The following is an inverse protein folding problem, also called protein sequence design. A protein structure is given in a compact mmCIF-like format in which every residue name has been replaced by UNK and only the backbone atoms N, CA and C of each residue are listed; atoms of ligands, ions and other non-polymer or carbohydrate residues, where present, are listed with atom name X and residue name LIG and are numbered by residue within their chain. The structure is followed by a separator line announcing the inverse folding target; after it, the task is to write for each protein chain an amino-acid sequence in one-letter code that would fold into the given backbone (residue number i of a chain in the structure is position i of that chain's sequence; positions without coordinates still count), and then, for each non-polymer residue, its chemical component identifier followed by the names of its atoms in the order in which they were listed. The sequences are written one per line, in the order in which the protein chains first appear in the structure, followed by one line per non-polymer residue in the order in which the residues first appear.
data_IF_469571845779
#
_entry.id   IF_469571845779
#
_cell.length_a   1.000
_cell.length_b   1.000
_cell.length_c   1.000
_cell.angle_alpha   90.00
_cell.angle_beta   90.00
_cell.angle_gamma   90.00
#
_symmetry.space_group_name_H-M   'P 1'
#
loop_
_entity.id
_entity.type
_entity.pdbx_description
1 polymer ?
#
# COMPACT_ATOMS: atom_id res chain seq x y z
N UNK A 1 -24.02 14.96 -9.44
CA UNK A 1 -24.91 13.35 -8.65
C UNK A 1 -24.22 13.26 -7.71
N UNK A 2 -25.27 13.35 -6.96
CA UNK A 2 -25.58 12.84 -5.15
C UNK A 2 -26.40 11.89 -5.57
N UNK A 3 -25.62 10.59 -4.98
CA UNK A 3 -26.80 9.41 -4.86
C UNK A 3 -26.50 9.27 -3.71
N UNK A 4 -27.90 8.77 -3.27
CA UNK A 4 -27.48 8.66 -1.68
C UNK A 4 -27.44 6.80 -1.38
N UNK A 5 -26.59 6.99 -0.37
CA UNK A 5 -26.01 5.23 -0.27
C UNK A 5 -26.55 4.34 1.06
N UNK A 6 -27.97 3.88 0.31
CA UNK A 6 -29.08 2.82 1.06
C UNK A 6 -29.06 1.80 0.78
N UNK A 7 -29.48 0.73 1.58
CA UNK A 7 -29.36 -0.51 1.26
C UNK A 7 -30.30 -1.12 0.03
N UNK A 8 -31.42 -0.17 -0.46
CA UNK A 8 -32.15 -0.65 -1.11
C UNK A 8 -31.60 0.18 -2.59
N UNK A 9 -31.06 0.84 -2.66
CA UNK A 9 -30.65 1.78 -3.90
C UNK A 9 -29.18 0.68 -4.40
N UNK A 10 -28.43 0.72 -3.37
CA UNK A 10 -27.53 -1.07 -3.83
C UNK A 10 -28.00 -1.94 -4.05
N UNK A 11 -28.77 -2.49 -3.41
CA UNK A 11 -29.16 -3.36 -3.93
C UNK A 11 -29.70 -3.27 -6.09
N UNK A 12 -30.87 -2.11 -5.73
CA UNK A 12 -30.96 -1.77 -7.04
C UNK A 12 -29.38 -1.98 -7.87
N UNK A 13 -28.67 -1.17 -7.76
CA UNK A 13 -27.67 -0.79 -8.66
C UNK A 13 -26.76 -1.99 -8.66
N UNK A 14 -26.86 -3.24 -7.63
CA UNK A 14 -26.03 -4.23 -8.20
C UNK A 14 -26.92 -5.50 -8.92
N UNK A 15 -28.37 -5.02 -8.82
CA UNK A 15 -29.58 -6.29 -10.02
C UNK A 15 -29.02 -5.52 -11.70
N UNK A 16 -29.09 -4.09 -11.61
CA UNK A 16 -29.00 -3.27 -12.54
C UNK A 16 -27.33 -4.17 -13.73
N UNK A 17 -26.61 -3.90 -12.64
CA UNK A 17 -25.16 -4.60 -13.29
C UNK A 17 -25.68 -6.28 -13.22
N UNK A 18 -25.68 -6.64 -12.37
CA UNK A 18 -25.72 -8.11 -12.78
C UNK A 18 -26.81 -8.72 -13.88
N UNK A 19 -27.27 -7.91 -13.98
CA UNK A 19 -28.63 -8.37 -15.35
C UNK A 19 -28.10 -8.35 -16.85
N UNK A 20 -26.98 -7.43 -16.63
CA UNK A 20 -26.19 -7.00 -18.19
C UNK A 20 -25.68 -8.04 -18.70
N UNK A 21 -25.68 -8.95 -19.90
CA UNK A 21 -25.89 -10.61 -20.36
C UNK A 21 -24.52 -9.96 -20.83
N UNK A 22 -23.63 -10.80 -20.34
CA UNK A 22 -21.97 -10.73 -20.87
C UNK A 22 -21.80 -12.08 -20.91
N UNK A 23 -21.01 -12.89 -21.94
CA UNK A 23 -20.93 -14.07 -22.24
C UNK A 23 -19.35 -14.15 -21.49
N UNK A 24 -19.48 -14.04 -20.26
CA UNK A 24 -18.08 -14.48 -19.21
C UNK A 24 -18.14 -15.43 -18.59
N UNK A 25 -19.09 -16.23 -18.55
CA UNK A 25 -19.98 -17.65 -17.79
C UNK A 25 -19.72 -17.05 -15.94
N UNK A 26 -20.00 -16.48 -15.63
CA UNK A 26 -20.93 -15.99 -14.51
C UNK A 26 -22.08 -16.02 -14.73
N UNK A 27 -22.87 -16.36 -14.06
CA UNK A 27 -24.04 -16.56 -13.17
C UNK A 27 -24.68 -15.95 -11.90
N UNK A 28 -25.76 -14.77 -11.79
CA UNK A 28 -25.53 -13.86 -10.51
C UNK A 28 -27.04 -14.68 -10.53
N UNK A 29 -27.31 -15.22 -9.10
CA UNK A 29 -28.65 -15.38 -8.33
C UNK A 29 -28.94 -14.22 -7.57
N UNK A 30 -29.67 -13.49 -8.02
CA UNK A 30 -30.23 -12.46 -7.85
C UNK A 30 -31.12 -12.15 -6.02
N UNK A 31 -31.69 -13.67 -6.47
CA UNK A 31 -32.53 -13.85 -4.93
C UNK A 31 -31.79 -13.77 -3.66
N UNK A 32 -30.87 -14.10 -3.71
CA UNK A 32 -29.38 -13.76 -2.49
C UNK A 32 -28.90 -12.25 -2.38
N UNK A 33 -29.50 -12.22 -3.00
CA UNK A 33 -28.48 -10.25 -2.40
C UNK A 33 -29.53 -9.84 -1.26
N UNK A 34 -28.16 -9.45 -0.57
CA UNK A 34 -28.10 -9.14 0.72
C UNK A 34 -26.89 -7.87 1.08
N UNK A 35 -27.78 -6.85 1.70
CA UNK A 35 -27.01 -5.68 2.25
C UNK A 35 -26.89 -6.00 3.44
N UNK A 36 -25.67 -5.87 4.08
CA UNK A 36 -25.14 -5.66 5.79
C UNK A 36 -24.45 -4.72 6.21
N UNK A 37 -24.17 -4.03 7.10
CA UNK A 37 -23.67 -3.16 7.71
C UNK A 37 -22.09 -3.50 7.94
N UNK A 38 -21.02 -3.14 7.84
CA UNK A 38 -19.65 -3.63 7.95
C UNK A 38 -19.26 -2.59 9.66
N UNK A 39 -19.74 -3.64 10.17
CA UNK A 39 -19.87 -3.50 11.62
C UNK A 39 -18.10 -3.08 12.55
N UNK A 40 -16.90 -3.31 11.78
CA UNK A 40 -15.81 -2.53 11.84
C UNK A 40 -15.52 -1.65 11.89
N UNK A 41 -16.10 -0.54 11.49
CA UNK A 41 -16.36 1.00 11.74
C UNK A 41 -16.90 1.62 12.63
N UNK A 42 -17.13 1.98 13.96
CA UNK A 42 -17.93 2.39 14.48
C UNK A 42 -18.83 3.72 14.42
N UNK A 43 -17.84 4.42 13.60
CA UNK A 43 -18.24 5.96 13.07
C UNK A 43 -18.26 5.62 11.70
N UNK A 44 -18.93 4.94 10.56
CA UNK A 44 -18.99 5.16 9.12
C UNK A 44 -19.62 3.99 9.06
N UNK A 45 -20.92 4.27 7.97
CA UNK A 45 -21.81 3.10 7.48
C UNK A 45 -21.38 2.63 5.97
N UNK A 46 -20.29 1.42 6.49
CA UNK A 46 -19.97 0.78 5.49
C UNK A 46 -21.25 -0.26 5.13
N UNK A 47 -21.84 -0.27 3.51
CA UNK A 47 -22.24 -1.12 3.63
C UNK A 47 -21.74 -2.30 2.81
N UNK A 48 -21.75 -3.88 2.86
CA UNK A 48 -21.05 -4.86 1.80
C UNK A 48 -22.84 -5.45 0.97
N UNK A 49 -22.59 -5.58 -0.14
CA UNK A 49 -23.71 -6.57 -0.66
C UNK A 49 -23.12 -7.31 -1.11
N UNK A 50 -23.66 -8.74 -0.97
CA UNK A 50 -23.98 -10.12 -1.03
C UNK A 50 -24.42 -10.47 -2.00
N UNK A 51 -23.52 -10.91 -3.07
CA UNK A 51 -24.70 -12.17 -4.13
C UNK A 51 -23.97 -13.26 -4.69
N UNK A 52 -25.19 -14.34 -4.21
CA UNK A 52 -24.63 -15.95 -4.61
C UNK A 52 -24.22 -15.81 -6.32
N UNK A 53 -23.04 -16.50 -6.70
CA UNK A 53 -22.80 -16.11 -8.47
C UNK A 53 -21.89 -17.91 -8.01
N UNK A 54 -22.24 -18.55 -9.39
CA UNK A 54 -21.46 -19.89 -10.26
C UNK A 54 -20.81 -19.23 -11.39
N UNK A 55 -19.46 -19.80 -11.31
CA UNK A 55 -18.53 -20.32 -12.85
C UNK A 55 -18.73 -21.30 -13.12
N UNK A 56 -19.56 -21.98 -14.14
CA UNK A 56 -19.40 -23.32 -14.45
C UNK A 56 -19.86 -24.26 -13.10
N UNK A 57 -19.18 -25.00 -12.73
CA UNK A 57 -19.64 -25.67 -11.51
C UNK A 57 -19.23 -25.16 -10.72
N UNK A 58 -18.68 -24.31 -10.01
CA UNK A 58 -17.71 -23.55 -8.70
C UNK A 58 -19.29 -22.59 -8.55
N UNK A 59 -19.41 -22.55 -7.21
CA UNK A 59 -20.35 -22.03 -6.72
C UNK A 59 -19.62 -20.51 -5.49
N UNK A 60 -19.94 -19.45 -5.21
CA UNK A 60 -19.23 -18.28 -4.70
C UNK A 60 -20.09 -17.35 -4.15
N UNK A 61 -19.82 -16.28 -3.39
CA UNK A 61 -20.21 -15.17 -3.49
C UNK A 61 -19.39 -14.11 -3.82
N UNK A 62 -19.96 -13.09 -4.54
CA UNK A 62 -19.88 -11.75 -4.82
C UNK A 62 -20.08 -11.03 -3.62
N UNK A 63 -18.82 -10.15 -3.60
CA UNK A 63 -18.93 -9.15 -2.31
C UNK A 63 -18.49 -7.94 -2.84
N UNK A 64 -19.46 -6.92 -2.53
CA UNK A 64 -18.87 -5.39 -2.73
C UNK A 64 -18.71 -4.45 -1.76
N UNK A 65 -17.79 -3.95 -0.71
CA UNK A 65 -17.77 -2.97 0.19
C UNK A 65 -18.22 -1.73 0.01
N UNK A 66 -18.78 -1.37 -0.12
CA UNK A 66 -19.18 0.32 -0.31
C UNK A 66 -19.30 1.52 0.84
N UNK A 67 -18.44 2.42 0.52
CA UNK A 67 -18.27 3.49 1.49
C UNK A 67 -18.20 4.60 1.24
N UNK A 68 -18.69 5.55 2.45
CA UNK A 68 -18.92 7.11 1.95
C UNK A 68 -18.39 7.99 2.61
N UNK A 69 -17.97 9.32 3.13
CA UNK A 69 -17.64 10.68 3.54
C UNK A 69 -16.21 10.59 4.07
N UNK A 70 -15.07 9.88 3.42
CA UNK A 70 -13.84 9.84 3.76
C UNK A 70 -13.09 10.94 2.37
N UNK A 71 -12.69 11.75 2.85
CA UNK A 71 -11.71 12.72 1.92
C UNK A 71 -11.46 12.21 0.70
N UNK A 72 -11.67 12.67 -0.38
CA UNK A 72 -11.52 12.36 -1.77
C UNK A 72 -10.10 13.48 -1.93
N UNK A 73 -8.57 13.72 -2.06
CA UNK A 73 -7.80 14.65 -2.69
C UNK A 73 -6.85 13.63 -3.39
N UNK A 74 -6.45 13.97 -4.15
CA UNK A 74 -7.05 14.65 -5.27
C UNK A 74 -8.40 14.07 -5.76
N UNK A 75 -8.76 14.95 -6.58
CA UNK A 75 -10.08 14.25 -7.15
C UNK A 75 -9.82 13.13 -8.16
N UNK A 76 -11.10 12.41 -8.36
CA UNK A 76 -10.37 10.78 -8.53
C UNK A 76 -10.03 11.01 -10.07
N UNK A 77 -9.78 10.47 -11.00
CA UNK A 77 -9.45 10.16 -11.97
C UNK A 77 -9.14 8.97 -12.79
N UNK A 78 -9.12 9.24 -14.18
CA UNK A 78 -9.37 7.72 -15.06
C UNK A 78 -7.89 6.72 -15.01
N UNK A 79 -8.39 5.81 -14.31
CA UNK A 79 -7.38 5.00 -14.12
C UNK A 79 -7.43 3.77 -14.94
N UNK A 80 -6.81 3.15 -15.96
CA UNK A 80 -6.63 1.89 -16.67
C UNK A 80 -6.15 0.75 -15.69
N UNK A 81 -6.50 -0.41 -16.12
CA UNK A 81 -6.48 -1.74 -14.69
C UNK A 81 -6.23 -2.45 -16.06
N UNK A 82 -5.14 -2.53 -16.02
CA UNK A 82 -4.42 -4.82 -16.65
C UNK A 82 -5.09 -5.91 -16.10
N UNK A 83 -5.93 -6.28 -17.44
CA UNK A 83 -6.86 -7.78 -17.34
C UNK A 83 -5.53 -8.97 -17.16
N UNK A 84 -5.63 -9.77 -16.22
CA UNK A 84 -4.85 -11.08 -17.20
C UNK A 84 -5.01 -11.68 -18.04
N UNK A 85 -6.90 -10.99 -18.90
CA UNK A 85 -7.55 -11.92 -19.60
C UNK A 85 -8.13 -10.96 -20.37
N UNK A 86 -8.23 -10.40 -21.65
CA UNK A 86 -8.68 -9.37 -22.35
C UNK A 86 -8.36 -7.73 -22.29
N UNK A 87 -9.18 -7.13 -22.95
CA UNK A 87 -8.75 -5.41 -23.16
C UNK A 87 -8.83 -5.02 -21.65
N UNK A 88 -7.95 -4.48 -21.28
CA UNK A 88 -7.57 -3.44 -20.15
C UNK A 88 -9.03 -2.54 -19.86
N UNK A 89 -9.50 -1.81 -18.36
CA UNK A 89 -10.52 -1.63 -18.07
C UNK A 89 -10.14 -0.13 -17.65
N UNK A 90 -11.04 0.78 -18.39
CA UNK A 90 -10.77 2.40 -17.72
C UNK A 90 -12.19 2.83 -16.97
N UNK A 91 -11.39 3.42 -15.26
CA UNK A 91 -12.68 3.51 -14.73
C UNK A 91 -12.09 4.36 -13.90
N UNK A 92 -12.92 5.36 -13.29
CA UNK A 92 -12.74 6.53 -12.12
C UNK A 92 -11.92 5.66 -11.27
N UNK A 93 -10.43 6.39 -10.34
CA UNK A 93 -9.93 5.60 -9.52
C UNK A 93 -9.37 6.54 -8.65
N UNK A 94 -8.85 5.99 -7.30
CA UNK A 94 -8.19 6.92 -6.41
C UNK A 94 -6.78 7.57 -7.39
N UNK A 95 -6.06 8.45 -7.04
CA UNK A 95 -5.23 8.55 -7.16
C UNK A 95 -4.01 8.11 -6.37
N UNK A 96 -2.66 7.35 -6.70
CA UNK A 96 -1.80 7.02 -6.25
C UNK A 96 -1.56 7.76 -4.52
N UNK A 97 -1.52 9.09 -4.69
CA UNK A 97 -1.24 9.60 -3.36
C UNK A 97 -2.21 9.67 -2.26
N UNK A 98 -3.52 9.51 -2.67
CA UNK A 98 -4.62 9.54 -1.62
C UNK A 98 -4.91 7.86 -1.14
N UNK A 99 -5.05 7.00 -2.26
CA UNK A 99 -4.63 4.99 -1.49
C UNK A 99 -3.23 5.48 -0.45
N UNK A 100 -2.09 6.04 -0.62
CA UNK A 100 -1.04 5.88 0.08
C UNK A 100 -1.56 7.01 1.18
N UNK A 101 -1.85 7.70 1.70
CA UNK A 101 -2.58 8.46 2.42
C UNK A 101 -3.33 7.58 3.24
N UNK A 102 -4.18 6.98 2.80
CA UNK A 102 -5.17 6.22 3.40
C UNK A 102 -4.57 5.18 4.30
N UNK A 103 -4.12 4.36 3.66
CA UNK A 103 -2.97 3.38 3.69
C UNK A 103 -1.57 4.02 5.13
N UNK A 104 -1.11 4.68 4.74
CA UNK A 104 -0.20 5.81 6.02
C UNK A 104 -1.01 5.87 7.19
N UNK A 105 -2.15 6.66 7.28
CA UNK A 105 -2.74 7.19 8.23
C UNK A 105 -3.24 5.81 9.24
N UNK A 106 -4.00 4.75 8.17
CA UNK A 106 -4.55 3.56 9.30
C UNK A 106 -2.94 2.68 9.67
N UNK A 107 -1.88 2.85 9.08
CA UNK A 107 -0.70 2.06 9.62
C UNK A 107 -0.30 3.05 11.02
N UNK A 108 -0.42 4.23 10.92
CA UNK A 108 -0.20 5.29 12.41
C UNK A 108 -1.24 4.60 13.08
N UNK A 109 -2.45 4.71 12.91
CA UNK A 109 -3.60 4.38 14.27
C UNK A 109 -3.72 2.93 14.82
N UNK A 110 -3.12 1.77 13.67
CA UNK A 110 -2.43 0.43 14.18
C UNK A 110 -1.52 0.23 14.61
N UNK A 111 -0.52 0.44 13.85
CA UNK A 111 0.70 0.14 13.86
C UNK A 111 1.02 -1.22 13.84
N UNK A 112 1.58 -2.35 15.04
CA UNK A 112 1.95 -3.37 14.60
C UNK A 112 1.04 -4.51 14.61
N UNK A 113 -0.10 -3.93 15.13
CA UNK A 113 -1.29 -4.91 16.06
C UNK A 113 -1.78 -5.22 14.19
N UNK A 114 -1.54 -4.54 13.14
CA UNK A 114 -2.16 -4.35 11.98
C UNK A 114 -2.17 -5.61 11.47
N UNK A 115 -3.29 -6.52 10.72
CA UNK A 115 -3.16 -7.74 9.74
C UNK A 115 -2.76 -7.23 8.13
N UNK A 116 -2.93 -5.85 8.07
CA UNK A 116 -2.97 -5.41 6.71
C UNK A 116 -1.09 -5.02 6.12
N UNK A 117 -1.15 -7.03 6.62
CA UNK A 117 0.49 -6.30 5.58
C UNK A 117 0.85 -6.15 4.06
N UNK A 118 -0.47 -6.47 3.43
CA UNK A 118 -0.41 -5.93 1.93
C UNK A 118 -0.56 -4.55 1.28
N UNK A 119 -0.97 -3.57 2.54
CA UNK A 119 -0.84 -2.62 2.18
C UNK A 119 1.02 -1.98 2.03
N UNK A 120 1.49 -2.55 3.15
CA UNK A 120 3.26 -1.99 2.72
C UNK A 120 3.88 -2.52 1.11
N UNK A 121 2.94 -3.62 1.21
CA UNK A 121 3.43 -3.79 -0.30
C UNK A 121 2.95 -2.97 -1.61
N UNK A 122 1.79 -2.59 -0.84
CA UNK A 122 0.95 -1.68 -2.09
C UNK A 122 1.48 -0.15 -2.04
N UNK A 123 1.98 0.07 -0.96
CA UNK A 123 2.75 1.76 -0.81
C UNK A 123 3.88 1.57 -1.40
N UNK A 124 4.85 0.75 -1.62
CA UNK A 124 6.03 0.70 -2.43
C UNK A 124 5.94 0.66 -3.54
N UNK A 125 4.80 -0.23 -4.08
CA UNK A 125 4.62 -0.81 -5.58
C UNK A 125 3.88 0.52 -6.40
N UNK A 126 2.71 1.25 -5.23
CA UNK A 126 2.59 2.47 -5.96
C UNK A 126 3.66 3.88 -5.63
N UNK A 127 4.33 3.87 -4.76
CA UNK A 127 5.58 4.53 -4.82
C UNK A 127 6.77 4.96 -6.49
N UNK A 128 6.88 3.24 -6.65
CA UNK A 128 7.69 3.05 -7.82
C UNK A 128 7.61 3.66 -9.23
N UNK A 129 5.89 3.21 -9.05
CA UNK A 129 4.89 4.27 -10.45
C UNK A 129 5.22 5.58 -10.48
N UNK A 130 5.58 6.29 -9.96
CA UNK A 130 5.61 7.73 -9.84
C UNK A 130 4.47 8.32 -8.91
N UNK A 131 5.00 8.91 -7.93
CA UNK A 131 3.70 10.16 -7.12
C UNK A 131 4.09 11.44 -7.28
N UNK A 132 3.60 12.22 -6.59
CA UNK A 132 3.68 13.77 -6.75
C UNK A 132 3.75 13.56 -4.65
N UNK A 133 4.89 14.15 -4.40
CA UNK A 133 5.20 14.09 -2.81
C UNK A 133 4.31 15.43 -2.27
N UNK A 134 4.23 16.72 -2.96
CA UNK A 134 3.42 17.36 -2.64
C UNK A 134 1.87 17.11 -2.47
N UNK A 135 1.58 16.61 -3.19
CA UNK A 135 0.14 16.01 -3.05
C UNK A 135 0.00 14.64 -2.33
N UNK A 136 0.83 14.38 -2.37
CA UNK A 136 0.83 12.71 -0.85
C UNK A 136 0.23 13.47 0.24
N UNK A 137 1.57 14.95 0.48
CA UNK A 137 1.14 15.25 1.58
C UNK A 137 0.03 16.16 1.97
N UNK A 138 -0.66 16.89 1.16
CA UNK A 138 -2.08 17.13 0.80
C UNK A 138 -2.71 16.37 1.57
N UNK A 139 -2.98 14.90 0.32
CA UNK A 139 -3.86 13.73 0.29
C UNK A 139 -3.64 13.18 2.24
N UNK A 140 -2.80 13.05 3.05
CA UNK A 140 -2.09 12.74 4.31
C UNK A 140 -2.38 13.65 5.76
N UNK A 141 -2.83 14.88 4.87
CA UNK A 141 -3.20 15.78 5.67
C UNK A 141 -4.89 15.91 5.81
N UNK A 142 -5.52 15.56 4.20
CA UNK A 142 -6.71 15.60 4.28
C UNK A 142 -7.23 14.44 4.92
N UNK A 143 -6.86 13.26 5.22
CA UNK A 143 -7.24 11.65 5.55
C UNK A 143 -7.19 12.15 7.22
N UNK A 144 -5.58 12.60 7.45
CA UNK A 144 -5.38 12.77 8.72
C UNK A 144 -6.46 13.50 9.53
N UNK A 145 -6.66 14.54 9.14
CA UNK A 145 -7.69 15.11 9.69
C UNK A 145 -9.25 15.15 10.05
N UNK A 146 -9.12 14.61 8.85
CA UNK A 146 -10.41 13.61 9.08
C UNK A 146 -10.45 12.70 9.94
N UNK A 147 -9.51 12.01 10.23
CA UNK A 147 -9.76 10.74 11.33
C UNK A 147 -9.31 11.21 12.50
N UNK A 148 -8.72 12.57 12.65
CA UNK A 148 -7.96 13.21 13.95
C UNK A 148 -6.87 12.27 14.33
N UNK A 149 -6.23 12.09 13.14
CA UNK A 149 -5.07 10.80 13.44
C UNK A 149 -3.75 11.72 13.31
N UNK A 150 -3.01 12.20 14.19
CA UNK A 150 -1.73 13.05 13.94
C UNK A 150 -0.78 12.19 12.62
N UNK A 151 -0.09 13.52 11.77
CA UNK A 151 0.90 12.64 10.81
C UNK A 151 2.36 12.78 11.41
N UNK A 152 2.97 11.75 11.35
CA UNK A 152 3.98 11.50 11.92
C UNK A 152 4.81 10.35 11.28
N UNK A 153 6.22 10.50 11.22
CA UNK A 153 6.76 9.37 10.57
C UNK A 153 5.82 7.61 10.86
N UNK A 154 6.18 7.55 9.85
CA UNK A 154 5.49 5.89 10.12
C UNK A 154 6.65 4.64 10.17
N UNK A 155 8.13 4.98 9.99
CA UNK A 155 8.65 3.69 10.51
C UNK A 155 9.29 3.44 11.99
N UNK A 156 9.23 4.28 12.87
CA UNK A 156 8.82 4.07 14.56
C UNK A 156 7.46 3.04 14.81
N UNK A 157 6.77 3.39 13.98
CA UNK A 157 5.12 2.59 14.52
C UNK A 157 5.39 1.29 13.68
N UNK A 158 6.12 0.98 12.99
CA UNK A 158 6.71 -0.39 12.28
C UNK A 158 7.74 -1.08 12.96
N UNK A 159 8.71 -0.68 13.78
CA UNK A 159 9.78 -1.26 15.20
C UNK A 159 9.14 -2.40 15.17
N UNK A 160 9.80 -3.58 14.95
CA UNK A 160 9.34 -5.11 15.32
C UNK A 160 8.35 -5.67 14.21
N UNK A 161 8.15 -4.84 13.44
CA UNK A 161 6.40 -5.32 12.15
C UNK A 161 7.20 -6.18 11.89
N UNK A 162 8.16 -6.55 11.30
CA UNK A 162 9.00 -8.10 10.31
C UNK A 162 9.11 -9.09 11.09
N UNK A 163 9.09 -9.36 12.20
CA UNK A 163 9.07 -10.32 13.20
C UNK A 163 7.54 -11.00 13.54
N UNK A 164 6.87 -9.84 13.78
CA UNK A 164 5.01 -10.12 13.57
C UNK A 164 4.84 -10.70 12.76
N UNK A 165 4.90 -9.72 11.44
CA UNK A 165 4.43 -10.07 10.01
C UNK A 165 4.48 -11.99 9.84
N UNK A 166 6.05 -11.97 9.83
CA UNK A 166 6.71 -13.11 9.35
C UNK A 166 6.16 -14.45 10.24
N UNK A 167 5.15 -14.44 11.36
CA UNK A 167 4.44 -15.49 12.04
C UNK A 167 3.44 -15.65 10.98
N UNK A 168 2.46 -14.31 11.20
CA UNK A 168 1.04 -13.86 10.47
C UNK A 168 0.89 -14.43 9.15
N UNK A 169 1.89 -13.93 7.92
CA UNK A 169 2.43 -14.73 6.98
C UNK A 169 2.63 -16.35 6.60
N UNK A 170 3.54 -16.72 7.69
CA UNK A 170 3.61 -18.36 7.47
C UNK A 170 2.46 -18.83 8.05
N UNK A 171 1.52 -18.38 8.86
CA UNK A 171 0.44 -18.87 9.13
C UNK A 171 -0.71 -19.08 7.86
N UNK A 172 -0.95 -17.66 6.98
CA UNK A 172 -1.52 -17.27 6.02
C UNK A 172 -1.10 -18.43 4.47
N UNK A 173 -0.10 -18.44 4.49
CA UNK A 173 1.14 -19.52 3.58
C UNK A 173 0.31 -20.68 3.93
N UNK A 174 0.75 -21.31 5.00
CA UNK A 174 0.06 -22.31 5.47
C UNK A 174 -1.51 -22.58 4.82
N UNK A 175 -2.56 -21.79 4.85
CA UNK A 175 -3.62 -21.84 4.70
C UNK A 175 -3.76 -22.32 2.94
N UNK A 176 -3.27 -21.88 2.21
CA UNK A 176 -3.37 -21.52 0.86
C UNK A 176 -1.90 -21.86 0.26
N UNK A 177 -0.85 -22.93 0.15
CA UNK A 177 0.10 -23.07 -0.46
C UNK A 177 0.40 -22.54 -2.07
N UNK A 178 -1.35 -23.39 -2.76
CA UNK A 178 -1.60 -22.94 -3.75
C UNK A 178 -1.38 -21.65 -4.43
N UNK A 179 -2.64 -20.84 -3.98
CA UNK A 179 -2.18 -19.88 -3.95
C UNK A 179 -1.19 -18.79 -4.50
N UNK A 180 0.09 -19.13 -3.32
CA UNK A 180 1.08 -18.11 -3.71
C UNK A 180 2.34 -18.38 -4.26
N UNK A 181 2.31 -20.04 -4.77
CA UNK A 181 2.98 -20.50 -5.74
C UNK A 181 3.46 -19.69 -6.88
N UNK A 182 3.04 -18.91 -7.56
CA UNK A 182 3.27 -18.16 -8.38
C UNK A 182 3.62 -16.62 -8.06
N UNK A 183 3.59 -16.44 -6.76
CA UNK A 183 3.93 -14.68 -6.24
C UNK A 183 5.26 -14.87 -6.14
N UNK A 184 5.81 -14.23 -7.43
CA UNK A 184 6.99 -13.20 -6.97
C UNK A 184 7.44 -12.42 -6.45
N UNK A 185 8.22 -12.24 -5.21
CA UNK A 185 8.50 -11.04 -4.87
C UNK A 185 8.79 -9.96 -5.88
N UNK A 186 8.18 -8.71 -6.18
CA UNK A 186 8.79 -7.81 -6.85
C UNK A 186 9.89 -7.27 -6.48
N UNK A 187 11.12 -7.74 -7.41
CA UNK A 187 12.50 -7.58 -6.59
C UNK A 187 12.47 -5.56 -6.38
N UNK A 188 12.85 -5.63 -5.00
CA UNK A 188 12.72 -3.86 -4.55
C UNK A 188 13.86 -2.96 -5.92
N UNK A 189 13.01 -2.91 -7.06
CA UNK A 189 13.76 -1.69 -7.62
C UNK A 189 13.96 -0.69 -7.30
N UNK A 190 15.17 -0.26 -6.29
CA UNK A 190 15.42 1.07 -5.71
C UNK A 190 15.83 2.11 -6.73
N UNK A 191 15.75 2.90 -6.69
CA UNK A 191 15.02 3.95 -7.65
C UNK A 191 16.72 4.46 -7.60
N UNK A 192 17.15 5.08 -8.83
CA UNK A 192 18.20 5.53 -8.75
C UNK A 192 18.72 6.81 -7.80
N UNK A 193 17.56 7.57 -7.48
CA UNK A 193 17.29 8.65 -6.41
C UNK A 193 17.76 8.32 -4.96
N UNK A 194 17.83 6.54 -4.50
CA UNK A 194 18.50 6.66 -3.38
C UNK A 194 20.14 6.80 -3.82
N UNK A 195 20.73 6.82 -4.40
CA UNK A 195 22.09 6.61 -4.82
C UNK A 195 22.68 8.37 -4.20
N UNK A 196 23.31 8.36 -3.23
CA UNK A 196 24.06 9.67 -2.79
C UNK A 196 25.61 9.49 -3.52
N UNK A 197 25.71 10.77 -4.10
CA UNK A 197 27.75 10.64 -3.94
C UNK A 197 28.12 10.99 -2.21
N UNK A 198 29.48 10.69 -2.32
CA UNK A 198 30.09 11.12 -0.98
C UNK A 198 29.84 12.46 -0.27
N UNK A 199 29.66 13.81 -1.29
CA UNK A 199 29.03 14.68 -0.59
C UNK A 199 28.03 14.97 0.02
N UNK A 200 27.01 14.56 -0.63
CA UNK A 200 25.94 14.31 -0.39
C UNK A 200 25.35 13.53 0.75
N UNK A 201 26.20 12.73 1.24
CA UNK A 201 26.54 12.03 2.38
C UNK A 201 27.03 12.30 3.70
N UNK A 202 28.08 13.32 3.29
CA UNK A 202 28.91 14.18 3.97
C UNK A 202 27.92 14.65 4.39
N UNK A 203 27.17 15.83 3.88
CA UNK A 203 26.45 16.91 3.94
C UNK A 203 25.51 15.76 5.03
N UNK A 204 25.14 14.95 4.91
CA UNK A 204 23.66 14.18 4.98
C UNK A 204 24.43 13.54 6.56
N UNK A 205 25.45 13.79 7.09
CA UNK A 205 25.63 12.77 8.48
C UNK A 205 26.66 14.02 9.16
N UNK A 206 27.21 15.04 8.68
CA UNK A 206 28.31 16.00 9.09
C UNK A 206 29.11 15.73 8.68
N UNK A 207 29.64 14.75 8.44
CA UNK A 207 31.31 14.43 8.63
C UNK A 207 32.28 14.84 7.42
N UNK A 208 33.38 14.99 6.99
CA UNK A 208 34.21 15.29 6.20
C UNK A 208 34.13 14.54 5.26
N UNK A 209 33.85 15.17 3.46
CA UNK A 209 34.24 13.65 2.57
C UNK A 209 35.59 13.20 2.78
N UNK A 210 36.40 14.19 3.37
CA UNK A 210 38.30 13.04 3.10
C UNK A 210 37.83 12.06 4.41
N UNK A 211 36.68 12.10 5.55
CA UNK A 211 36.16 11.17 6.64
C UNK A 211 35.97 9.40 5.80
N UNK A 212 34.67 10.28 4.85
CA UNK A 212 34.46 8.86 4.22
C UNK A 212 35.09 8.58 3.44
N UNK A 213 36.25 9.01 2.49
CA UNK A 213 37.06 8.46 2.06
C UNK A 213 38.07 7.86 2.88
N UNK A 214 38.09 8.09 3.67
CA UNK A 214 39.45 6.96 4.95
C UNK A 214 38.63 6.31 5.02
N UNK A 215 37.63 6.02 6.13
CA UNK A 215 36.55 5.13 6.38
C UNK A 215 36.49 3.98 4.94
N UNK A 216 36.57 4.37 3.86
CA UNK A 216 36.14 3.45 2.82
C UNK A 216 37.24 2.68 2.84
N UNK A 217 38.61 3.61 2.57
CA UNK A 217 39.79 3.05 2.59
C UNK A 217 40.00 2.05 2.89
N UNK A 218 39.77 2.14 4.72
CA UNK A 218 40.34 1.29 6.02
C UNK A 218 38.67 0.10 5.94
N UNK A 219 38.23 0.29 5.63
CA UNK A 219 36.49 -1.17 5.10
C UNK A 219 36.01 -0.79 6.61
N UNK A 220 35.70 0.93 6.67
CA UNK A 220 35.00 0.96 7.71
C UNK A 220 33.61 1.73 7.37
N UNK A 221 32.56 2.56 8.16
CA UNK A 221 31.51 3.51 7.59
C UNK A 221 30.85 2.96 6.53
N UNK A 222 29.66 3.67 6.09
CA UNK A 222 28.49 3.04 5.46
C UNK A 222 28.64 2.18 4.30
N UNK A 223 28.02 1.23 3.73
CA UNK A 223 28.28 0.52 2.59
C UNK A 223 28.15 1.36 1.03
N UNK A 224 29.33 1.18 0.50
CA UNK A 224 29.77 2.37 -0.87
C UNK A 224 29.70 0.71 -2.08
N UNK A 225 29.43 1.56 -3.12
CA UNK A 225 29.44 0.59 -4.30
C UNK A 225 30.33 1.38 -5.72
N UNK A 226 30.91 1.08 -6.29
CA UNK A 226 30.92 1.42 -7.66
C UNK A 226 30.70 1.50 -8.89
N UNK A 227 30.04 2.98 -9.26
CA UNK A 227 29.17 3.11 -10.46
C UNK A 227 29.82 3.42 -11.23
N UNK A 228 30.27 2.60 -12.36
CA UNK A 228 31.03 3.27 -13.25
C UNK A 228 32.60 4.07 -12.80
N UNK A 229 32.63 5.35 -12.80
CA UNK A 229 34.11 6.02 -12.36
C UNK A 229 33.51 6.59 -11.26
N UNK A 230 32.20 6.94 -10.24
CA UNK A 230 31.35 7.42 -9.10
C UNK A 230 31.55 6.40 -8.51
N UNK A 231 32.15 6.67 -7.17
CA UNK A 231 31.70 5.86 -5.84
C UNK A 231 30.22 6.47 -5.47
N UNK A 232 29.37 5.64 -5.05
CA UNK A 232 27.94 5.50 -4.85
C UNK A 232 27.82 5.28 -3.39
N UNK A 233 26.64 5.60 -2.58
CA UNK A 233 26.20 5.09 -1.23
C UNK A 233 24.98 4.97 -1.95
N UNK A 234 24.05 3.80 -1.33
CA UNK A 234 22.39 3.78 -1.09
C UNK A 234 22.43 4.99 0.20
N UNK A 235 21.36 5.87 0.53
CA UNK A 235 20.28 5.97 1.34
C UNK A 235 20.14 5.36 2.55
N UNK A 236 19.30 4.13 2.98
CA UNK A 236 19.21 3.38 2.96
C UNK A 236 20.41 2.31 4.16
N UNK A 237 21.10 2.22 3.37
CA UNK A 237 22.75 1.40 3.52
C UNK A 237 23.06 2.53 4.65
N UNK A 238 23.41 3.95 4.30
CA UNK A 238 23.80 5.41 4.74
C UNK A 238 23.35 5.06 6.31
N UNK A 239 21.97 5.29 6.35
CA UNK A 239 20.89 5.22 7.48
C UNK A 239 21.01 4.33 8.32
N UNK A 240 21.01 2.52 7.70
CA UNK A 240 21.32 1.36 8.68
C UNK A 240 22.43 1.34 9.28
N UNK A 241 23.86 1.67 8.35
CA UNK A 241 24.99 2.32 9.43
C UNK A 241 24.80 2.97 10.54
N UNK A 242 24.27 3.75 10.22
CA UNK A 242 24.02 5.03 11.38
C UNK A 242 23.75 3.92 12.94
N UNK A 243 22.62 3.67 12.27
CA UNK A 243 21.69 3.04 13.30
C UNK A 243 21.89 1.48 13.89
N UNK A 244 22.83 1.11 13.54
CA UNK A 244 24.43 -0.11 14.02
C UNK A 244 25.00 0.25 14.72
N UNK A 245 25.62 1.89 14.54
CA UNK A 245 26.34 2.77 15.07
C UNK A 245 26.11 2.58 16.74
N UNK A 246 24.40 3.20 16.52
CA UNK A 246 23.82 4.34 17.91
C UNK A 246 23.88 3.10 18.51
N UNK A 247 23.05 1.60 17.98
CA UNK A 247 22.89 0.41 18.94
C UNK A 247 23.96 -0.16 19.40
N UNK A 248 25.39 -0.05 18.87
CA UNK A 248 26.59 -0.55 19.58
C UNK A 248 27.16 0.32 20.30
N UNK A 249 27.15 2.44 20.34
CA UNK A 249 27.94 2.75 21.35
C UNK A 249 26.44 3.02 22.07
N UNK A 250 25.26 2.90 22.32
CA UNK A 250 24.55 3.69 23.51
C UNK A 250 24.58 3.01 24.19
N UNK A 251 24.69 4.24 25.51
CA UNK A 251 25.32 4.01 26.75
C UNK A 251 23.74 3.67 27.52
#
# INVERSE_FOLDING_TARGET
MRADVTAEHLTQVVRDIAVIDIDDGVAFNLDTSSVQEIRERADYPGLRVRVAMSVGPWQGIAAWDVSTGEPIAPWPTRVTIDRILGEPITLLGYAPETIIAEKGVTILERGITSTRWRDYVDIVQLDRRGIDDDELLRSARAVAQYRGATLEPVAPHLAGYGAVAQAKWATEHGRCQHCWRHWKPAHVGRRNMDLLDAKQVSEMIGVPVGTLRHWRHSDIGPASFTLGRRVVYRRDEVSRWISKRESATRR
#
